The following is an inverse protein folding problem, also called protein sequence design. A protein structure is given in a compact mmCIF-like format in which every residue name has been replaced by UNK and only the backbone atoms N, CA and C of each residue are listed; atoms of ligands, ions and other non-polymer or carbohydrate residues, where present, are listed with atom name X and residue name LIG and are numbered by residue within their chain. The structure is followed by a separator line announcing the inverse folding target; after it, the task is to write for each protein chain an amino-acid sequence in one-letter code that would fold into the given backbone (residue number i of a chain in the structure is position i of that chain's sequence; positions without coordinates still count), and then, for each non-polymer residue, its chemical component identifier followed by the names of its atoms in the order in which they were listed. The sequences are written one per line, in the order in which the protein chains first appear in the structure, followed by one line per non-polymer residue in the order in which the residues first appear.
data_IF_810569904121
#
_entry.id   IF_810569904121
#
_cell.length_a   1.000
_cell.length_b   1.000
_cell.length_c   1.000
_cell.angle_alpha   90.00
_cell.angle_beta   90.00
_cell.angle_gamma   90.00
#
_symmetry.space_group_name_H-M   'P 1'
#
loop_
_entity.id
_entity.type
_entity.pdbx_description
1 polymer ?
#
# COMPACT_ATOMS: atom_id res chain seq x y z
N UNK A 1 -43.20 28.92 -12.45
CA UNK A 1 -42.45 27.34 -13.26
C UNK A 1 -41.40 27.18 -13.63
N UNK A 2 -40.74 26.58 -13.25
CA UNK A 2 -40.81 25.60 -12.78
C UNK A 2 -39.48 24.77 -11.69
N UNK A 3 -39.73 24.70 -10.40
CA UNK A 3 -38.81 24.38 -9.52
C UNK A 3 -38.63 22.96 -9.44
N UNK A 4 -39.04 22.02 -10.48
CA UNK A 4 -39.30 20.18 -10.41
C UNK A 4 -37.48 19.70 -11.11
N UNK A 5 -36.70 20.61 -11.52
CA UNK A 5 -35.34 20.04 -11.98
C UNK A 5 -34.32 20.09 -11.08
N UNK A 6 -34.19 20.37 -10.27
CA UNK A 6 -32.82 20.32 -9.25
C UNK A 6 -32.98 19.48 -7.80
N UNK A 7 -34.10 18.40 -7.84
CA UNK A 7 -34.13 16.85 -7.29
C UNK A 7 -33.07 15.93 -7.41
N UNK A 8 -33.02 15.44 -8.86
CA UNK A 8 -32.85 14.15 -9.10
C UNK A 8 -31.56 13.30 -9.24
N UNK A 9 -30.53 15.10 -9.14
CA UNK A 9 -29.15 14.52 -9.38
C UNK A 9 -28.09 14.02 -8.04
N UNK A 10 -29.05 14.19 -6.83
CA UNK A 10 -28.08 14.39 -5.42
C UNK A 10 -28.46 13.06 -4.83
N UNK A 11 -29.00 11.96 -5.02
CA UNK A 11 -29.58 10.82 -5.05
C UNK A 11 -28.85 9.38 -5.33
N UNK A 12 -27.88 9.47 -5.79
CA UNK A 12 -27.13 8.13 -6.24
C UNK A 12 -25.35 8.48 -5.96
N UNK A 13 -25.28 9.44 -4.81
CA UNK A 13 -23.63 9.06 -4.22
C UNK A 13 -23.70 8.88 -3.17
N UNK A 14 -24.74 8.83 -2.08
CA UNK A 14 -24.85 7.98 -0.76
C UNK A 14 -24.89 6.70 -1.14
N UNK A 15 -24.28 5.97 -0.97
CA UNK A 15 -24.18 4.63 -0.50
C UNK A 15 -24.01 4.25 0.79
N UNK A 16 -25.30 4.72 1.63
CA UNK A 16 -25.24 4.12 2.75
C UNK A 16 -24.47 3.05 3.09
N UNK A 17 -23.33 3.33 3.73
CA UNK A 17 -22.22 2.12 4.60
C UNK A 17 -23.30 2.02 5.75
N UNK A 18 -24.24 1.08 5.89
CA UNK A 18 -24.76 0.76 7.16
C UNK A 18 -23.37 0.59 8.02
N UNK A 19 -23.47 1.13 9.11
CA UNK A 19 -22.78 1.04 10.23
C UNK A 19 -22.81 -0.93 10.71
N UNK A 20 -21.40 -1.41 10.58
CA UNK A 20 -21.60 -2.41 11.19
C UNK A 20 -22.23 -2.65 12.78
N UNK A 21 -23.49 -2.70 12.47
CA UNK A 21 -24.39 -3.27 13.65
C UNK A 21 -23.76 -4.75 14.06
N UNK A 22 -23.05 -4.77 15.03
CA UNK A 22 -22.70 -5.47 15.66
C UNK A 22 -24.02 -6.39 16.29
N UNK A 23 -24.43 -7.27 15.39
CA UNK A 23 -25.22 -8.22 15.70
C UNK A 23 -24.29 -9.09 16.64
N UNK A 24 -24.73 -9.11 17.53
CA UNK A 24 -23.91 -10.11 18.38
C UNK A 24 -23.84 -11.20 18.50
N UNK A 25 -23.24 -11.69 17.65
CA UNK A 25 -22.85 -13.55 17.29
C UNK A 25 -21.60 -13.58 17.92
N UNK A 26 -22.20 -13.91 19.19
CA UNK A 26 -20.82 -14.60 20.24
C UNK A 26 -20.20 -15.65 19.56
N UNK A 27 -20.26 -16.60 19.05
CA UNK A 27 -19.92 -17.82 18.13
C UNK A 27 -18.59 -17.39 17.44
N UNK A 28 -18.98 -15.99 16.48
CA UNK A 28 -17.80 -15.13 15.05
C UNK A 28 -17.07 -14.33 16.40
N UNK A 29 -17.12 -13.78 17.66
CA UNK A 29 -16.00 -13.23 18.09
C UNK A 29 -15.49 -13.97 18.57
N UNK A 30 -16.23 -15.14 19.57
CA UNK A 30 -15.01 -16.17 20.13
C UNK A 30 -14.38 -16.88 19.10
N UNK A 31 -14.61 -17.02 17.88
CA UNK A 31 -13.92 -17.67 16.95
C UNK A 31 -12.59 -16.93 16.64
N UNK A 32 -12.91 -15.50 16.50
CA UNK A 32 -11.74 -14.23 15.72
C UNK A 32 -10.91 -14.15 16.77
N UNK A 33 -11.36 -14.01 18.22
CA UNK A 33 -10.58 -13.93 19.57
C UNK A 33 -9.13 -15.37 19.22
N UNK A 34 -10.01 -16.81 19.64
CA UNK A 34 -9.05 -17.81 19.28
C UNK A 34 -7.94 -17.60 18.32
N UNK A 35 -8.60 -17.33 17.24
CA UNK A 35 -7.76 -17.34 16.35
C UNK A 35 -6.81 -16.26 16.47
N UNK A 36 -6.78 -15.07 16.83
CA UNK A 36 -5.66 -14.11 17.52
C UNK A 36 -4.87 -14.62 18.27
N UNK A 37 -5.29 -15.49 19.78
CA UNK A 37 -4.72 -16.37 20.50
C UNK A 37 -3.96 -17.15 20.21
N UNK A 38 -4.38 -17.53 19.20
CA UNK A 38 -3.19 -18.75 18.68
C UNK A 38 -1.90 -18.12 17.50
N UNK A 39 -2.67 -17.18 17.11
CA UNK A 39 -1.60 -16.69 15.65
C UNK A 39 0.01 -15.74 17.38
N UNK A 40 -1.04 -15.41 18.25
CA UNK A 40 0.00 -14.53 19.28
C UNK A 40 0.82 -15.62 19.94
N UNK A 41 0.57 -16.79 20.27
CA UNK A 41 1.28 -18.13 20.57
C UNK A 41 2.27 -18.60 19.63
N UNK A 42 1.75 -18.58 17.99
CA UNK A 42 2.77 -19.03 17.38
C UNK A 42 3.74 -18.09 17.12
N UNK A 43 3.22 -16.82 17.14
CA UNK A 43 4.14 -15.38 16.47
C UNK A 43 5.75 -16.01 17.42
N UNK A 44 5.71 -16.43 18.89
CA UNK A 44 6.80 -16.79 19.70
C UNK A 44 8.02 -17.79 18.49
N UNK A 45 7.17 -18.83 18.03
CA UNK A 45 7.92 -19.47 17.67
C UNK A 45 8.92 -19.10 15.80
N UNK A 46 7.59 -18.32 15.20
CA UNK A 46 8.02 -17.07 14.05
C UNK A 46 9.41 -16.18 14.17
N UNK A 47 9.28 -15.69 15.52
CA UNK A 47 10.50 -14.85 15.87
C UNK A 47 11.55 -15.64 15.66
N UNK A 48 11.78 -16.66 16.29
CA UNK A 48 12.95 -17.90 16.89
C UNK A 48 13.10 -18.27 15.60
N UNK A 49 12.46 -18.54 14.46
CA UNK A 49 12.96 -19.06 13.08
C UNK A 49 14.08 -18.91 12.85
N UNK A 50 15.10 -19.75 12.11
CA UNK A 50 15.73 -19.20 11.14
C UNK A 50 15.53 -19.06 9.66
N UNK A 51 16.95 -18.22 9.62
CA UNK A 51 16.73 -17.55 8.00
C UNK A 51 16.52 -19.18 6.89
N UNK A 52 17.32 -19.83 7.48
CA UNK A 52 16.89 -21.17 6.62
C UNK A 52 15.80 -21.89 6.58
N UNK A 53 15.07 -22.04 8.11
CA UNK A 53 13.53 -22.72 7.66
C UNK A 53 13.19 -21.66 7.33
N UNK A 54 12.88 -20.20 7.67
CA UNK A 54 11.69 -19.23 6.80
C UNK A 54 11.84 -19.31 5.51
N UNK A 55 12.92 -19.71 4.75
CA UNK A 55 13.75 -20.02 3.14
C UNK A 55 12.29 -21.43 2.53
N UNK A 56 13.19 -22.30 3.43
CA UNK A 56 12.92 -23.21 2.91
C UNK A 56 11.26 -23.35 3.18
N UNK A 57 10.29 -22.87 4.30
CA UNK A 57 9.05 -22.28 4.16
C UNK A 57 8.73 -22.09 3.12
N UNK A 58 9.36 -20.93 2.48
CA UNK A 58 8.79 -19.81 0.99
C UNK A 58 9.11 -20.68 -0.27
N UNK A 59 10.48 -21.49 0.05
CA UNK A 59 10.90 -22.00 -0.96
C UNK A 59 9.35 -23.23 -1.47
N UNK A 60 9.01 -24.02 -0.24
CA UNK A 60 8.32 -25.04 -0.23
C UNK A 60 6.70 -24.84 -0.92
N UNK A 61 6.53 -23.34 -0.28
CA UNK A 61 5.15 -22.64 -0.91
C UNK A 61 5.13 -22.54 -2.41
N UNK A 62 6.61 -22.21 -2.55
CA UNK A 62 6.55 -21.85 -4.29
C UNK A 62 6.24 -22.48 -4.92
N UNK A 63 6.74 -23.97 -4.33
CA UNK A 63 6.83 -25.76 -5.03
C UNK A 63 5.03 -25.97 -4.89
N UNK A 64 4.55 -25.98 -3.74
CA UNK A 64 3.00 -25.92 -3.74
C UNK A 64 2.14 -25.53 -4.77
N UNK A 65 2.11 -24.28 -4.82
CA UNK A 65 1.58 -23.15 -5.78
C UNK A 65 1.65 -23.72 -6.89
N UNK A 66 3.07 -24.23 -7.74
CA UNK A 66 2.87 -24.84 -8.94
C UNK A 66 1.79 -26.13 -8.85
N UNK A 67 2.59 -27.09 -7.97
CA UNK A 67 1.84 -28.83 -8.23
C UNK A 67 -0.15 -28.26 -7.97
N UNK A 68 0.06 -27.47 -6.83
CA UNK A 68 -1.47 -26.91 -6.63
C UNK A 68 -2.15 -26.06 -7.57
N UNK A 69 -1.56 -25.92 -9.22
CA UNK A 69 -1.84 -25.22 -9.88
C UNK A 69 -3.44 -25.35 -10.17
N UNK A 70 -3.94 -26.66 -10.83
CA UNK A 70 -5.27 -26.96 -10.77
C UNK A 70 -5.99 -26.43 -9.65
N UNK A 71 -6.28 -27.05 -8.03
CA UNK A 71 -7.01 -26.82 -7.55
C UNK A 71 -6.89 -25.62 -7.12
N UNK A 72 -5.97 -25.03 -7.39
CA UNK A 72 -5.99 -23.31 -7.16
C UNK A 72 -7.13 -22.65 -8.58
N UNK A 73 -6.90 -23.14 -8.92
CA UNK A 73 -7.81 -22.46 -10.62
C UNK A 73 -9.22 -22.78 -10.16
N UNK A 74 -9.44 -24.40 -9.49
CA UNK A 74 -10.78 -24.80 -9.40
C UNK A 74 -11.63 -24.42 -8.25
N UNK A 75 -10.53 -23.52 -7.12
CA UNK A 75 -11.17 -22.94 -5.70
C UNK A 75 -11.38 -21.42 -6.57
N UNK A 76 -10.89 -20.78 -7.34
CA UNK A 76 -11.09 -19.68 -8.16
C UNK A 76 -12.18 -19.23 -9.20
N UNK A 77 -12.28 -20.72 -9.64
CA UNK A 77 -13.20 -20.58 -10.41
C UNK A 77 -14.95 -20.71 -9.63
N UNK A 78 -14.98 -20.77 -8.37
CA UNK A 78 -15.73 -20.99 -7.68
C UNK A 78 -16.20 -19.20 -7.37
N UNK A 79 -14.72 -18.87 -6.81
CA UNK A 79 -15.16 -17.15 -6.70
C UNK A 79 -15.66 -16.66 -7.79
N UNK A 80 -15.45 -16.81 -9.08
CA UNK A 80 -15.55 -15.97 -10.50
C UNK A 80 -17.25 -16.31 -10.89
N UNK A 81 -17.70 -17.46 -10.42
CA UNK A 81 -18.77 -17.74 -10.77
C UNK A 81 -19.95 -17.32 -9.99
N UNK A 82 -19.44 -17.03 -8.70
CA UNK A 82 -20.48 -16.54 -7.34
C UNK A 82 -20.02 -14.93 -7.90
N UNK A 83 -18.96 -14.50 -7.88
CA UNK A 83 -18.94 -12.92 -8.49
C UNK A 83 -19.72 -12.66 -9.84
N UNK A 84 -19.45 -13.28 -10.63
CA UNK A 84 -20.04 -13.24 -11.99
C UNK A 84 -21.84 -12.66 -11.66
N UNK A 85 -22.60 -13.72 -10.76
CA UNK A 85 -23.80 -14.47 -9.90
C UNK A 85 -24.54 -13.06 -9.55
N UNK A 86 -23.18 -12.51 -8.55
CA UNK A 86 -23.82 -10.70 -7.68
C UNK A 86 -23.56 -10.17 -8.61
N UNK A 87 -22.87 -9.99 -10.09
CA UNK A 87 -23.27 -8.99 -10.54
C UNK A 87 -22.05 -7.97 -10.74
N UNK A 88 -20.50 -8.21 -10.06
CA UNK A 88 -19.51 -7.83 -9.74
C UNK A 88 -18.95 -7.19 -11.06
N UNK A 89 -18.29 -5.95 -10.83
CA UNK A 89 -17.89 -5.20 -11.69
C UNK A 89 -16.77 -6.02 -12.93
N UNK A 90 -16.54 -5.31 -14.22
CA UNK A 90 -15.55 -6.37 -14.94
C UNK A 90 -14.19 -6.10 -14.05
N UNK A 91 -13.98 -4.90 -14.26
CA UNK A 91 -12.63 -4.56 -13.43
C UNK A 91 -12.12 -5.34 -12.00
N UNK A 92 -13.21 -5.78 -11.29
CA UNK A 92 -12.87 -6.43 -9.83
C UNK A 92 -12.71 -8.08 -10.08
N UNK A 93 -13.63 -8.24 -11.31
CA UNK A 93 -13.54 -10.00 -12.02
C UNK A 93 -12.00 -10.20 -12.31
N UNK A 94 -11.14 -8.99 -13.55
CA UNK A 94 -10.20 -9.20 -13.43
C UNK A 94 -9.58 -9.38 -12.67
N UNK A 95 -9.45 -8.42 -11.48
CA UNK A 95 -8.41 -8.74 -10.29
C UNK A 95 -8.69 -9.89 -9.61
N UNK A 96 -9.91 -10.36 -9.20
CA UNK A 96 -9.81 -11.53 -9.01
C UNK A 96 -9.48 -12.59 -9.73
N UNK A 97 -9.39 -13.04 -10.86
CA UNK A 97 -8.54 -14.35 -11.47
C UNK A 97 -7.17 -14.26 -11.33
N UNK A 98 -7.08 -15.79 -11.26
CA UNK A 98 -6.34 -16.10 -10.84
C UNK A 98 -5.72 -17.17 -12.35
N UNK A 99 -5.24 -16.58 -13.43
CA UNK A 99 -4.96 -17.17 -14.22
C UNK A 99 -3.62 -18.19 -14.19
N UNK A 100 -3.09 -18.92 -15.15
CA UNK A 100 -1.97 -19.92 -15.19
C UNK A 100 -0.88 -18.76 -15.17
N UNK A 101 -0.40 -17.79 -15.39
CA UNK A 101 0.22 -16.88 -15.64
C UNK A 101 0.05 -16.39 -14.01
N UNK A 102 -0.77 -15.89 -13.88
CA UNK A 102 -1.05 -15.51 -12.16
C UNK A 102 -0.07 -16.18 -11.21
N UNK A 103 -0.64 -17.30 -11.67
CA UNK A 103 -0.20 -18.26 -10.57
C UNK A 103 1.01 -18.88 -10.54
N UNK A 104 1.63 -18.21 -11.76
CA UNK A 104 3.40 -18.72 -11.74
C UNK A 104 4.30 -17.54 -11.12
N UNK A 105 3.46 -16.25 -11.67
CA UNK A 105 3.70 -15.16 -10.91
C UNK A 105 3.64 -14.99 -9.50
N UNK A 106 2.58 -15.69 -8.59
CA UNK A 106 2.70 -15.62 -7.63
C UNK A 106 3.72 -16.29 -6.63
N UNK A 107 3.83 -17.92 -7.67
CA UNK A 107 5.22 -18.80 -6.93
C UNK A 107 6.51 -17.89 -6.80
N UNK A 108 7.01 -17.20 -8.24
CA UNK A 108 7.98 -16.73 -8.16
C UNK A 108 8.39 -15.55 -7.51
N UNK A 109 7.39 -14.72 -7.02
CA UNK A 109 6.87 -13.54 -6.30
C UNK A 109 7.52 -14.21 -4.61
N UNK A 110 6.83 -15.50 -4.38
CA UNK A 110 7.22 -15.90 -3.00
C UNK A 110 8.94 -16.42 -3.34
N UNK A 111 8.95 -16.90 -4.37
CA UNK A 111 11.11 -17.50 -4.03
C UNK A 111 11.85 -15.87 -4.21
N UNK A 112 11.47 -14.90 -5.15
CA UNK A 112 11.62 -13.52 -5.05
C UNK A 112 11.93 -13.40 -3.27
N UNK A 113 11.42 -13.37 -2.79
CA UNK A 113 11.18 -13.31 -1.31
C UNK A 113 12.02 -14.07 -0.32
N UNK A 114 12.12 -15.52 -0.68
CA UNK A 114 12.71 -16.18 -0.34
C UNK A 114 14.38 -15.75 -0.22
N UNK A 115 14.39 -14.93 -1.53
CA UNK A 115 15.79 -14.49 -2.01
C UNK A 115 16.71 -13.21 -1.23
N UNK A 116 15.71 -12.80 -0.43
CA UNK A 116 16.06 -11.28 0.07
C UNK A 116 16.95 -11.22 1.74
N UNK A 117 17.80 -10.32 1.63
CA UNK A 117 18.13 -10.99 2.91
C UNK A 117 17.02 -10.82 4.11
N UNK A 118 16.94 -11.48 5.02
CA UNK A 118 16.67 -11.56 6.61
C UNK A 118 16.97 -10.40 7.41
N UNK A 119 16.14 -9.74 7.42
CA UNK A 119 16.21 -8.16 8.64
C UNK A 119 16.71 -8.94 9.76
N UNK A 120 16.06 -10.14 10.32
CA UNK A 120 15.53 -10.13 11.57
C UNK A 120 17.48 -10.98 12.32
N UNK A 121 17.25 -10.38 14.06
CA UNK A 121 18.56 -10.26 14.02
C UNK A 121 19.99 -9.67 13.89
N UNK A 122 19.56 -8.70 12.91
CA UNK A 122 21.34 -7.78 12.60
C UNK A 122 20.80 -6.72 13.79
N UNK A 123 22.08 -6.44 13.97
CA UNK A 123 22.58 -5.88 15.30
C UNK A 123 23.00 -3.83 14.45
N UNK A 124 23.12 -3.34 14.68
CA UNK A 124 23.25 -1.83 13.56
C UNK A 124 23.66 -1.14 14.93
N UNK A 125 24.77 -0.12 15.40
CA UNK A 125 25.33 0.64 15.87
C UNK A 125 25.84 0.37 17.36
N UNK A 126 26.19 -0.35 17.30
CA UNK A 126 27.65 -1.21 18.49
C UNK A 126 28.11 -0.38 18.40
N UNK A 127 27.90 0.40 19.94
CA UNK A 127 29.42 0.83 20.36
C UNK A 127 29.71 0.92 21.91
N UNK A 128 30.86 1.45 22.30
CA UNK A 128 31.08 0.90 23.61
C UNK A 128 31.35 2.10 24.23
N UNK A 129 30.07 2.40 25.23
CA UNK A 129 29.56 3.94 26.26
C UNK A 129 30.97 3.75 27.02
N UNK A 130 30.88 5.32 27.94
CA UNK A 130 31.67 5.55 28.97
C UNK A 130 32.29 4.74 30.18
N UNK A 131 30.67 4.10 30.42
CA UNK A 131 30.66 2.96 31.67
C UNK A 131 31.33 1.85 31.16
N UNK A 132 31.18 1.59 30.36
CA UNK A 132 32.09 0.42 29.84
C UNK A 132 31.03 -0.96 29.19
N UNK A 133 29.88 -0.30 28.89
CA UNK A 133 29.03 -1.47 28.19
C UNK A 133 28.71 -1.13 26.85
N UNK A 134 28.51 -2.09 25.86
CA UNK A 134 28.53 -2.23 24.36
C UNK A 134 27.13 -2.40 24.68
N UNK A 135 26.43 -1.17 23.84
CA UNK A 135 25.08 -0.61 23.32
C UNK A 135 24.49 -0.63 21.69
N UNK A 136 23.83 -1.51 21.60
CA UNK A 136 23.24 -1.80 20.04
C UNK A 136 21.92 -1.78 19.65
N UNK A 137 21.75 -1.48 18.76
CA UNK A 137 19.80 -2.02 18.14
C UNK A 137 19.79 -2.99 17.23
N UNK A 138 19.19 -4.10 17.88
CA UNK A 138 18.78 -5.51 17.01
C UNK A 138 17.71 -5.56 16.51
N UNK A 139 17.66 -5.42 15.29
CA UNK A 139 15.96 -5.98 14.38
C UNK A 139 15.43 -7.30 15.06
N UNK A 140 13.56 -6.83 15.39
CA UNK A 140 13.26 -7.86 15.76
C UNK A 140 12.25 -7.92 14.98
N UNK A 141 10.97 -8.78 14.77
CA UNK A 141 9.95 -8.83 14.38
C UNK A 141 8.57 -8.21 15.21
N UNK A 142 7.65 -7.40 14.75
CA UNK A 142 6.57 -6.66 15.05
C UNK A 142 6.34 -7.19 16.00
N UNK A 143 5.40 -8.59 15.49
CA UNK A 143 4.66 -9.76 16.14
C UNK A 143 4.02 -10.35 15.37
N UNK A 144 2.44 -10.02 15.53
CA UNK A 144 0.82 -10.51 14.90
C UNK A 144 0.87 -9.13 14.38
N UNK A 145 0.33 -9.31 12.74
CA UNK A 145 0.48 -8.00 12.16
C UNK A 145 -1.30 -9.23 11.22
N UNK A 146 -2.30 -8.32 11.34
CA UNK A 146 -3.48 -8.01 10.61
C UNK A 146 -3.23 -7.60 9.38
N UNK A 147 -3.73 -8.41 8.13
CA UNK A 147 -4.03 -7.80 6.81
C UNK A 147 -5.08 -7.46 6.48
N UNK A 148 -6.09 -7.03 6.00
CA UNK A 148 -7.08 -6.78 5.42
C UNK A 148 -6.94 -6.26 4.06
N UNK A 149 -7.04 -6.99 2.99
CA UNK A 149 -7.17 -6.57 1.60
C UNK A 149 -8.97 -7.36 1.17
N UNK A 150 -8.70 -6.54 -0.17
CA UNK A 150 -9.91 -7.04 -1.16
C UNK A 150 -9.79 -7.94 -2.26
N UNK A 151 -10.80 -8.14 -3.11
CA UNK A 151 -10.74 -8.70 -4.57
C UNK A 151 -9.13 -9.23 -5.39
N UNK A 152 -8.00 -9.61 -4.33
CA UNK A 152 -6.36 -10.00 -4.78
C UNK A 152 -6.41 -11.39 -4.27
N UNK A 153 -6.60 -12.36 -4.71
CA UNK A 153 -6.33 -13.52 -3.97
C UNK A 153 -4.40 -14.28 -4.35
N UNK A 154 -3.77 -13.17 -4.87
CA UNK A 154 -2.17 -13.56 -5.23
C UNK A 154 -1.71 -12.71 -3.53
N UNK A 155 -2.82 -11.65 -3.29
CA UNK A 155 -1.79 -10.67 -1.76
C UNK A 155 -2.29 -11.83 -0.86
N UNK A 156 -3.13 -13.11 -1.08
CA UNK A 156 -2.75 -14.45 0.46
C UNK A 156 -1.18 -14.70 0.80
N UNK A 157 -0.51 -15.02 -0.60
CA UNK A 157 0.46 -15.54 -0.96
C UNK A 157 1.93 -14.14 -0.42
N UNK A 158 1.10 -13.22 -1.06
CA UNK A 158 2.62 -12.10 -0.97
C UNK A 158 2.45 -11.89 0.62
N UNK A 159 1.63 -11.78 0.80
CA UNK A 159 1.58 -11.14 2.73
C UNK A 159 2.44 -11.96 3.30
N UNK A 160 1.79 -13.34 2.96
CA UNK A 160 1.85 -14.33 3.93
C UNK A 160 3.47 -14.64 4.01
N UNK A 161 4.19 -14.66 2.57
CA UNK A 161 5.58 -14.68 2.23
C UNK A 161 6.21 -13.65 3.05
N UNK A 162 6.27 -12.38 3.03
CA UNK A 162 6.41 -11.20 3.32
C UNK A 162 6.64 -11.11 5.50
N UNK A 163 5.80 -12.01 5.30
CA UNK A 163 5.14 -11.96 7.35
C UNK A 163 5.87 -13.13 7.70
N UNK A 164 6.21 -14.26 6.86
CA UNK A 164 6.95 -15.12 6.82
C UNK A 164 8.73 -14.96 7.23
N UNK A 165 9.00 -14.26 6.13
CA UNK A 165 10.39 -13.60 5.87
C UNK A 165 10.56 -12.74 7.02
N UNK A 166 9.92 -11.56 7.00
CA UNK A 166 10.13 -11.25 8.75
C UNK A 166 9.81 -11.37 9.72
N UNK A 167 9.55 -13.38 10.27
CA UNK A 167 9.18 -13.67 11.38
C UNK A 167 8.67 -13.30 12.14
N UNK A 168 7.31 -12.36 11.37
CA UNK A 168 6.22 -12.21 11.95
C UNK A 168 4.99 -13.50 11.53
N UNK A 169 4.38 -13.52 12.83
CA UNK A 169 2.99 -14.24 12.52
C UNK A 169 1.94 -13.03 12.03
N UNK A 170 0.66 -13.94 10.95
CA UNK A 170 -0.23 -12.92 10.55
C UNK A 170 -1.71 -13.43 10.12
N UNK A 171 -2.27 -12.71 10.47
CA UNK A 171 -4.08 -12.82 10.29
C UNK A 171 -4.02 -12.17 8.85
N UNK A 172 -5.06 -13.48 7.94
CA UNK A 172 -5.36 -12.69 6.68
C UNK A 172 -6.68 -12.52 6.72
N UNK A 173 -7.17 -11.31 5.78
CA UNK A 173 -8.23 -11.22 5.83
C UNK A 173 -8.81 -10.38 4.58
N UNK A 174 -9.08 -11.70 3.47
CA UNK A 174 -9.47 -11.26 2.47
C UNK A 174 -10.76 -10.78 1.43
N UNK A 175 -10.84 -9.90 0.90
CA UNK A 175 -12.61 -10.05 0.57
C UNK A 175 -13.30 -11.46 0.25
N UNK A 176 -15.52 -11.04 0.89
CA UNK A 176 -15.45 -12.28 0.29
C UNK A 176 -15.93 -12.61 -0.77
N UNK A 177 -15.29 -12.20 -1.94
CA UNK A 177 -15.49 -12.49 -2.95
C UNK A 177 -14.11 -13.57 -3.92
N UNK A 178 -13.38 -13.49 -3.15
CA UNK A 178 -11.84 -14.47 -3.00
C UNK A 178 -11.51 -15.56 -1.92
N UNK A 179 -12.73 -15.91 -1.18
CA UNK A 179 -13.24 -16.69 -0.06
C UNK A 179 -12.00 -18.24 -0.18
N UNK A 180 -12.72 -18.65 -2.02
CA UNK A 180 -12.34 -20.06 -1.69
C UNK A 180 -10.99 -20.14 -2.05
N UNK A 181 -10.08 -19.02 -2.65
CA UNK A 181 -8.88 -18.45 -3.31
C UNK A 181 -7.96 -18.67 -1.89
N UNK A 182 -8.31 -17.89 -1.46
CA UNK A 182 -7.66 -17.51 -0.15
C UNK A 182 -7.63 -18.74 0.99
N UNK A 183 -8.74 -19.23 1.06
CA UNK A 183 -8.82 -20.50 1.60
C UNK A 183 -7.63 -21.95 1.04
N UNK A 184 -7.28 -22.19 0.13
CA UNK A 184 -6.43 -22.82 -0.63
C UNK A 184 -5.21 -22.66 -1.00
N UNK A 185 -4.73 -20.84 -1.18
CA UNK A 185 -3.37 -20.59 -0.86
C UNK A 185 -3.73 -20.67 0.66
N UNK A 186 -4.20 -20.43 1.44
CA UNK A 186 -3.59 -20.26 3.09
C UNK A 186 -3.43 -21.83 3.57
N UNK A 187 -4.45 -22.73 3.08
CA UNK A 187 -3.78 -24.19 3.24
C UNK A 187 -2.74 -24.48 2.76
N UNK A 188 -1.45 -24.10 1.86
CA UNK A 188 -0.46 -24.27 0.97
C UNK A 188 0.44 -23.64 1.99
N UNK A 189 -0.15 -22.45 2.56
CA UNK A 189 1.27 -22.19 3.10
C UNK A 189 1.10 -22.52 4.84
N UNK A 190 0.08 -23.00 5.42
CA UNK A 190 0.37 -23.61 6.61
C UNK A 190 1.03 -25.06 6.53
N UNK A 191 0.58 -26.20 5.37
CA UNK A 191 1.77 -27.11 4.99
C UNK A 191 2.94 -26.71 4.68
N UNK A 192 3.36 -25.21 4.07
CA UNK A 192 4.65 -25.28 3.76
C UNK A 192 5.47 -24.81 5.27
N UNK A 193 4.54 -24.38 5.95
CA UNK A 193 5.40 -24.11 7.94
C UNK A 193 5.41 -25.10 8.16
N UNK A 194 4.56 -26.23 8.34
CA UNK A 194 4.25 -27.06 8.90
C UNK A 194 5.76 -28.51 8.57
N UNK A 195 6.38 -28.43 7.00
CA UNK A 195 7.39 -28.69 6.93
C UNK A 195 8.59 -28.47 7.10
N UNK A 196 8.94 -26.96 7.38
CA UNK A 196 10.14 -26.26 7.62
C UNK A 196 10.06 -26.36 9.08
N UNK A 197 9.03 -26.93 10.01
CA UNK A 197 8.80 -27.10 11.46
C UNK A 197 8.80 -25.66 12.42
N UNK A 198 8.02 -24.98 11.26
CA UNK A 198 7.29 -23.87 11.76
C UNK A 198 6.27 -23.86 12.04
N UNK A 199 5.19 -23.64 13.13
CA UNK A 199 4.26 -23.28 13.37
C UNK A 199 2.77 -23.17 12.50
N UNK A 200 2.50 -24.07 12.30
CA UNK A 200 0.75 -23.69 10.94
C UNK A 200 -0.25 -22.12 11.54
N UNK A 201 0.27 -22.24 12.59
CA UNK A 201 -0.62 -21.22 13.31
C UNK A 201 -0.05 -19.61 13.01
N UNK A 202 1.23 -19.67 12.74
CA UNK A 202 2.19 -18.64 11.96
C UNK A 202 1.22 -18.04 11.00
N UNK A 203 0.59 -18.69 10.20
CA UNK A 203 -0.25 -17.74 8.65
C UNK A 203 -1.78 -18.50 9.20
N UNK A 204 -2.46 -17.37 9.10
CA UNK A 204 -4.43 -17.90 9.50
C UNK A 204 -5.05 -17.15 8.82
N UNK A 205 -6.11 -17.56 7.85
CA UNK A 205 -7.11 -16.55 7.19
C UNK A 205 -8.63 -16.94 7.86
N UNK A 206 -8.64 -15.89 8.00
CA UNK A 206 -10.31 -15.44 8.30
C UNK A 206 -11.69 -16.65 7.45
N UNK A 207 -11.97 -17.53 7.87
CA UNK A 207 -12.79 -17.78 7.18
C UNK A 207 -14.32 -17.87 7.68
N UNK A 208 -14.70 -16.44 6.63
CA UNK A 208 -15.82 -16.15 6.76
C UNK A 208 -15.89 -14.88 6.24
N UNK A 209 -17.55 -14.78 5.60
CA UNK A 209 -17.36 -13.48 4.76
C UNK A 209 -18.00 -12.52 5.45
N UNK A 210 -18.18 -12.74 6.83
CA UNK A 210 -19.06 -11.87 7.26
C UNK A 210 -18.39 -10.61 8.11
N UNK A 211 -18.59 -9.27 7.92
CA UNK A 211 -17.90 -8.39 7.92
C UNK A 211 -17.53 -7.66 9.31
N UNK A 212 -18.61 -8.36 9.89
CA UNK A 212 -18.24 -8.19 11.73
C UNK A 212 -17.15 -8.83 12.26
N UNK A 213 -16.55 -9.83 11.56
CA UNK A 213 -15.05 -10.41 11.82
C UNK A 213 -13.76 -9.21 11.51
N UNK A 214 -14.05 -8.57 10.95
CA UNK A 214 -13.07 -7.01 10.92
C UNK A 214 -13.07 -5.96 11.95
N UNK A 215 -14.56 -5.82 12.21
CA UNK A 215 -14.53 -5.13 13.18
C UNK A 215 -13.87 -5.38 14.38
N UNK A 216 -14.46 -7.54 15.02
CA UNK A 216 -14.06 -7.53 15.71
C UNK A 216 -12.35 -7.94 16.26
N UNK A 217 -11.80 -7.93 14.60
CA UNK A 217 -10.05 -8.28 14.84
C UNK A 217 -9.72 -6.86 14.87
N UNK A 218 -9.85 -5.85 14.78
CA UNK A 218 -9.50 -4.23 14.82
C UNK A 218 -9.26 -3.74 16.35
N UNK A 219 -10.05 -4.75 17.15
CA UNK A 219 -10.48 -3.92 18.64
C UNK A 219 -9.08 -4.92 19.14
N UNK A 220 -8.27 -5.96 18.98
CA UNK A 220 -7.54 -6.79 19.67
C UNK A 220 -6.23 -6.54 19.66
N UNK A 221 -5.83 -5.16 20.33
CA UNK A 221 -4.71 -4.91 20.80
C UNK A 221 -3.86 -5.50 21.16
N UNK A 222 -4.19 -6.76 22.50
CA UNK A 222 -3.25 -7.29 22.80
C UNK A 222 -2.46 -8.39 22.22
N UNK A 223 -3.31 -9.19 21.13
CA UNK A 223 -2.96 -10.34 20.30
C UNK A 223 -2.34 -9.77 18.22
N UNK A 224 -3.03 -8.66 18.65
CA UNK A 224 -2.35 -8.00 17.17
C UNK A 224 -1.49 -6.75 17.33
N UNK A 225 -0.61 -6.38 16.96
CA UNK A 225 0.37 -5.45 16.79
C UNK A 225 0.29 -4.65 16.26
N UNK A 226 0.07 -4.86 14.30
CA UNK A 226 -0.07 -3.87 13.49
C UNK A 226 -1.29 -4.33 13.05
N UNK A 227 -2.17 -3.48 12.28
CA UNK A 227 -3.51 -3.53 10.70
C UNK A 227 -1.93 -3.37 9.76
N UNK A 228 -2.24 -3.68 8.53
CA UNK A 228 -2.34 -3.72 7.28
C UNK A 228 -3.26 -3.33 6.54
N UNK A 229 -4.45 -2.34 6.33
CA UNK A 229 -5.32 -2.45 5.01
C UNK A 229 -4.78 -2.40 3.60
N UNK A 230 -5.11 -2.85 3.19
CA UNK A 230 -4.89 -2.83 1.14
C UNK A 230 -6.60 -2.94 0.38
N UNK A 231 -6.92 -1.58 0.27
CA UNK A 231 -8.26 -1.82 -0.03
C UNK A 231 -8.71 -0.19 -0.30
N UNK A 232 -10.18 -0.22 -0.79
CA UNK A 232 -10.14 1.06 -1.07
C UNK A 232 -10.48 2.41 -0.24
N UNK A 233 -10.46 3.25 -0.60
CA UNK A 233 -10.33 4.92 0.24
C UNK A 233 -11.62 4.32 1.92
N UNK A 234 -12.83 4.32 1.49
CA UNK A 234 -13.53 3.93 2.40
C UNK A 234 -13.67 3.18 3.48
N UNK A 235 -12.88 1.71 2.95
CA UNK A 235 -12.53 0.79 3.83
C UNK A 235 -11.45 1.23 4.66
N UNK A 236 -10.10 2.06 4.49
CA UNK A 236 -9.31 2.95 5.26
C UNK A 236 -9.80 3.69 5.93
N UNK A 237 -10.95 4.59 5.57
CA UNK A 237 -11.11 5.32 6.66
C UNK A 237 -12.06 5.34 7.72
N UNK A 238 -13.12 4.03 7.17
CA UNK A 238 -13.40 3.07 8.07
C UNK A 238 -12.44 2.72 9.49
N UNK A 239 -11.54 1.65 8.97
CA UNK A 239 -10.20 1.35 9.84
C UNK A 239 -9.94 2.36 10.73
N UNK A 240 -9.43 3.60 9.97
CA UNK A 240 -9.18 4.65 10.46
C UNK A 240 -9.93 5.12 12.03
N UNK A 241 -11.22 5.45 11.70
CA UNK A 241 -12.12 5.97 12.96
C UNK A 241 -12.28 4.33 14.05
N UNK A 242 -12.24 2.98 13.57
CA UNK A 242 -12.87 1.92 14.12
C UNK A 242 -11.64 1.10 15.06
N UNK A 243 -10.47 1.69 14.58
CA UNK A 243 -9.52 0.62 15.22
C UNK A 243 -8.79 1.03 16.07
N UNK A 244 -8.67 -0.08 17.31
CA UNK A 244 -8.03 -0.08 18.25
C UNK A 244 -6.03 -0.35 18.57
N UNK A 245 -6.22 -1.04 17.06
CA UNK A 245 -4.65 -1.79 17.14
C UNK A 245 -3.58 -0.53 16.06
N UNK A 246 -2.80 -0.38 16.11
CA UNK A 246 -1.66 0.34 15.03
C UNK A 246 -1.72 -0.05 13.97
N UNK A 247 -2.15 0.73 13.19
CA UNK A 247 -2.10 0.54 11.44
C UNK A 247 -0.82 1.37 11.01
N UNK A 248 -0.28 0.65 9.79
CA UNK A 248 0.67 1.27 8.45
C UNK A 248 -0.05 1.19 7.16
N UNK A 249 -0.60 2.16 6.98
CA UNK A 249 -1.46 2.56 5.74
C UNK A 249 -1.33 4.16 4.94
N UNK A 250 -1.80 4.02 3.82
CA UNK A 250 -2.30 5.39 3.61
C UNK A 250 -3.69 5.52 3.21
N UNK A 251 -4.29 6.89 3.08
CA UNK A 251 -5.81 6.65 2.46
C UNK A 251 -6.08 6.94 1.11
N UNK A 252 -5.09 7.55 0.59
CA UNK A 252 -5.00 7.52 -0.91
C UNK A 252 -3.70 8.46 -1.37
N UNK A 253 -3.54 8.48 -2.91
CA UNK A 253 -2.37 8.53 -3.50
C UNK A 253 -2.70 9.88 -4.39
N UNK A 254 -3.30 11.00 -3.67
CA UNK A 254 -2.81 12.68 -4.65
C UNK A 254 -1.62 12.86 -4.75
N UNK A 255 -0.73 12.64 -5.88
CA UNK A 255 0.74 12.57 -5.87
C UNK A 255 0.60 14.33 -7.06
N UNK A 256 1.68 14.95 -6.85
CA UNK A 256 2.26 16.42 -7.49
C UNK A 256 3.19 16.06 -8.27
N UNK A 257 3.34 16.52 -9.33
CA UNK A 257 4.36 16.80 -10.16
C UNK A 257 4.50 18.41 -10.44
N UNK A 258 5.76 18.81 -10.10
CA UNK A 258 6.07 20.44 -9.76
C UNK A 258 7.02 20.60 -10.87
N UNK A 259 6.88 21.62 -12.07
CA UNK A 259 7.85 21.77 -12.97
C UNK A 259 8.30 23.19 -12.76
N UNK A 260 9.49 23.42 -12.35
CA UNK A 260 9.98 24.65 -12.28
C UNK A 260 10.47 25.41 -13.56
N UNK A 261 11.12 26.51 -12.73
CA UNK A 261 11.16 28.03 -14.08
C UNK A 261 12.65 27.56 -14.69
N UNK A 262 12.88 26.75 -14.74
CA UNK A 262 14.64 26.53 -15.17
C UNK A 262 14.82 25.07 -15.28
N UNK A 263 13.16 24.44 -15.98
CA UNK A 263 13.41 23.00 -15.99
C UNK A 263 13.56 22.79 -17.40
N UNK A 264 14.59 21.20 -17.71
CA UNK A 264 14.28 20.91 -18.87
C UNK A 264 12.76 20.57 -19.46
N UNK A 265 12.81 21.27 -20.49
CA UNK A 265 11.33 20.57 -21.28
C UNK A 265 10.98 19.70 -21.79
N UNK A 266 12.41 18.96 -22.22
CA UNK A 266 12.09 17.26 -22.93
C UNK A 266 11.80 16.96 -21.47
N UNK A 267 12.80 16.65 -20.86
CA UNK A 267 12.43 15.86 -19.18
C UNK A 267 10.99 16.01 -18.51
N UNK A 268 10.40 17.36 -18.30
CA UNK A 268 9.31 17.55 -18.12
C UNK A 268 8.82 17.16 -18.15
N UNK A 269 8.50 16.66 -20.21
CA UNK A 269 7.43 16.17 -21.14
C UNK A 269 7.16 14.11 -20.85
N UNK A 270 8.39 13.98 -20.69
CA UNK A 270 8.82 12.43 -19.98
C UNK A 270 8.19 12.13 -19.01
N UNK A 271 8.79 12.95 -17.73
CA UNK A 271 7.89 12.45 -16.61
C UNK A 271 6.68 12.86 -16.39
N UNK A 272 6.26 13.48 -16.60
CA UNK A 272 4.78 13.85 -16.91
C UNK A 272 3.71 13.10 -17.35
N UNK A 273 4.35 12.31 -18.62
CA UNK A 273 3.75 11.26 -19.55
C UNK A 273 3.53 10.01 -19.08
N UNK A 274 4.75 9.46 -18.33
CA UNK A 274 5.56 8.30 -17.81
C UNK A 274 4.47 8.57 -16.25
N UNK A 275 4.45 9.45 -15.38
CA UNK A 275 3.51 9.71 -14.06
C UNK A 275 2.42 9.64 -14.47
N UNK A 276 1.66 9.91 -15.09
CA UNK A 276 0.55 10.15 -15.49
C UNK A 276 -0.41 8.87 -15.80
N UNK A 277 0.48 8.42 -17.42
CA UNK A 277 -0.23 7.39 -18.09
C UNK A 277 0.54 6.17 -18.32
N UNK A 278 1.41 5.76 -17.55
CA UNK A 278 2.29 3.90 -17.62
C UNK A 278 0.78 3.38 -16.74
N UNK A 279 0.13 3.82 -15.69
CA UNK A 279 -1.00 2.95 -15.41
C UNK A 279 -1.58 3.91 -14.64
N UNK A 280 -2.56 4.23 -14.75
CA UNK A 280 -4.00 5.30 -13.98
C UNK A 280 -4.11 4.82 -12.72
N UNK A 281 -4.49 3.35 -12.48
CA UNK A 281 -5.75 3.09 -11.36
C UNK A 281 -4.39 2.89 -10.18
N UNK A 282 -3.31 3.28 -10.03
CA UNK A 282 -2.14 3.46 -8.83
C UNK A 282 -1.95 4.64 -8.00
N UNK A 283 -1.74 4.29 -6.89
CA UNK A 283 -1.30 5.77 -5.80
C UNK A 283 -0.52 6.07 -5.64
N UNK A 284 0.14 5.94 -6.92
CA UNK A 284 1.37 6.87 -6.93
C UNK A 284 1.71 7.72 -8.37
N UNK A 285 0.74 6.88 -9.14
CA UNK A 285 -0.01 8.29 -10.53
C UNK A 285 -0.32 9.74 -9.86
N UNK A 286 0.51 10.39 -10.54
CA UNK A 286 0.23 11.69 -10.82
C UNK A 286 -1.13 12.09 -11.26
N UNK A 287 -1.90 12.76 -10.05
CA UNK A 287 -3.26 13.26 -10.37
C UNK A 287 -2.94 15.28 -10.50
N UNK A 288 -2.14 15.47 -10.11
CA UNK A 288 -1.98 17.01 -10.29
C UNK A 288 -0.60 17.66 -10.43
N UNK A 289 -0.92 18.03 -11.54
CA UNK A 289 0.07 18.76 -12.23
C UNK A 289 0.64 20.32 -12.02
N UNK A 290 1.80 20.51 -11.20
CA UNK A 290 1.77 22.23 -11.59
C UNK A 290 2.72 22.94 -12.33
N UNK A 291 2.79 24.08 -13.05
CA UNK A 291 3.66 24.61 -13.51
C UNK A 291 4.15 25.87 -13.05
N UNK A 292 5.04 25.83 -13.07
CA UNK A 292 5.10 28.03 -13.17
C UNK A 292 5.20 28.67 -13.75
N UNK A 293 4.75 29.61 -13.64
CA UNK A 293 4.02 30.77 -14.75
C UNK A 293 4.89 30.88 -15.69
N UNK A 294 6.49 31.35 -15.19
CA UNK A 294 7.27 31.50 -16.36
C UNK A 294 7.64 30.79 -17.62
N UNK A 295 7.27 29.91 -17.43
CA UNK A 295 7.37 28.71 -18.58
C UNK A 295 6.30 28.08 -19.23
N UNK A 296 5.26 28.18 -18.38
CA UNK A 296 3.43 27.69 -18.93
C UNK A 296 3.43 27.73 -20.15
N UNK A 297 3.23 29.46 -20.73
CA UNK A 297 3.07 29.69 -22.33
C UNK A 297 3.66 28.94 -23.25
N UNK A 298 5.00 28.74 -23.25
CA UNK A 298 5.77 27.67 -24.33
C UNK A 298 4.99 26.02 -23.57
N UNK A 299 5.29 25.41 -22.57
CA UNK A 299 5.25 24.31 -22.13
C UNK A 299 4.17 23.21 -21.78
N UNK A 300 3.25 24.13 -21.21
CA UNK A 300 1.92 23.67 -21.30
C UNK A 300 0.88 23.36 -22.35
N UNK A 301 1.02 23.89 -23.35
CA UNK A 301 0.56 23.40 -24.58
C UNK A 301 0.99 21.98 -25.30
N UNK A 302 2.37 22.25 -25.08
CA UNK A 302 2.79 20.48 -25.51
C UNK A 302 2.47 19.22 -24.43
N UNK A 303 2.34 19.76 -22.87
CA UNK A 303 1.77 18.90 -22.38
C UNK A 303 0.75 18.33 -22.64
N UNK A 304 -0.28 19.65 -22.92
CA UNK A 304 -2.01 19.43 -23.53
C UNK A 304 -1.84 18.52 -24.76
N UNK A 305 -1.16 18.87 -25.25
CA UNK A 305 -1.01 18.05 -26.90
C UNK A 305 -1.05 16.23 -26.63
N UNK A 306 0.04 16.30 -25.72
CA UNK A 306 0.56 14.81 -25.16
C UNK A 306 -0.34 14.08 -24.22
N UNK A 307 -0.77 15.00 -23.23
CA UNK A 307 -1.82 14.21 -22.78
C UNK A 307 -3.49 13.37 -23.26
N UNK A 308 -3.71 14.98 -24.44
CA UNK A 308 -5.19 14.79 -25.29
C UNK A 308 -4.59 12.97 -25.92
N UNK A 309 -3.79 13.03 -26.59
CA UNK A 309 -3.21 12.19 -27.74
C UNK A 309 -3.40 10.78 -26.77
N UNK A 310 -3.38 10.25 -25.36
CA UNK A 310 -3.65 9.68 -24.71
C UNK A 310 -4.94 9.44 -23.95
N UNK A 311 -5.85 10.46 -24.27
CA UNK A 311 -7.40 10.21 -24.23
C UNK A 311 -7.16 11.00 -22.58
N UNK A 312 -6.34 11.51 -21.96
CA UNK A 312 -6.57 12.44 -20.42
C UNK A 312 -7.08 13.41 -20.46
N UNK A 313 -8.11 13.59 -19.55
CA UNK A 313 -8.81 14.99 -19.46
C UNK A 313 -8.40 15.97 -18.29
N UNK A 314 -8.61 17.22 -18.81
CA UNK A 314 -7.76 17.93 -18.53
C UNK A 314 -8.52 19.06 -17.70
N UNK A 315 -8.51 19.07 -15.98
CA UNK A 315 -8.79 19.91 -15.21
C UNK A 315 -8.25 21.08 -14.93
N UNK A 316 -8.34 22.33 -15.57
CA UNK A 316 -7.27 23.43 -15.22
C UNK A 316 -7.93 24.69 -14.25
N UNK A 317 -7.13 25.22 -13.20
CA UNK A 317 -7.50 26.25 -13.30
C UNK A 317 -7.54 27.68 -14.56
N UNK A 318 -7.84 28.60 -14.15
CA UNK A 318 -8.44 30.12 -15.23
C UNK A 318 -7.50 30.00 -16.44
N UNK A 319 -6.08 30.65 -15.62
CA UNK A 319 -4.89 30.13 -16.28
C UNK A 319 -4.66 29.06 -17.10
N UNK A 320 -4.59 28.13 -16.72
CA UNK A 320 -4.78 26.91 -17.84
C UNK A 320 -5.34 26.95 -18.60
N UNK A 321 -6.93 27.03 -18.37
CA UNK A 321 -7.85 27.06 -19.66
C UNK A 321 -7.66 28.17 -20.64
N UNK A 322 -6.93 29.41 -20.23
CA UNK A 322 -6.73 30.13 -21.07
C UNK A 322 -5.34 29.57 -22.17
N UNK A 323 -4.66 28.87 -21.63
CA UNK A 323 -3.18 27.99 -22.62
C UNK A 323 -4.04 27.00 -23.30
N UNK A 324 -4.90 26.33 -22.67
CA UNK A 324 -5.43 24.96 -23.26
C UNK A 324 -7.35 24.88 -23.59
N UNK A 325 -7.63 25.77 -24.21
CA UNK A 325 -9.16 25.47 -24.95
C UNK A 325 -9.71 24.42 -24.84
N UNK A 326 -9.52 22.91 -24.21
CA UNK A 326 -9.83 22.19 -24.21
C UNK A 326 -10.08 21.57 -22.64
N UNK A 327 -9.31 22.52 -21.91
CA UNK A 327 -9.63 22.15 -20.17
C UNK A 327 -10.80 21.99 -19.81
N UNK A 328 -11.29 21.49 -18.93
CA UNK A 328 -12.40 21.61 -17.79
C UNK A 328 -11.62 22.32 -16.99
N UNK A 329 -12.49 23.87 -16.27
CA UNK A 329 -12.73 24.15 -15.07
C UNK A 329 -12.67 23.52 -14.18
N UNK A 330 -11.09 23.22 -13.27
CA UNK A 330 -11.24 22.94 -11.85
C UNK A 330 -11.78 22.91 -11.03
N UNK A 331 -12.44 22.92 -10.10
CA UNK A 331 -12.83 22.90 -8.61
C UNK A 331 -11.96 22.73 -7.74
N UNK A 332 -12.33 23.74 -6.38
CA UNK A 332 -11.32 23.03 -5.18
C UNK A 332 -11.29 21.60 -4.93
N UNK A 333 -12.48 20.90 -4.70
CA UNK A 333 -12.37 19.19 -4.96
C UNK A 333 -11.25 18.55 -5.88
N UNK A 334 -11.18 19.01 -6.94
CA UNK A 334 -10.31 18.70 -8.03
C UNK A 334 -8.94 18.40 -7.14
N UNK A 335 -8.66 19.49 -6.70
CA UNK A 335 -7.10 19.52 -6.15
C UNK A 335 -6.75 18.54 -4.73
N UNK A 336 -7.90 18.08 -4.10
CA UNK A 336 -7.74 17.29 -3.05
C UNK A 336 -7.87 15.69 -4.10
N UNK A 337 -8.66 15.45 -5.25
CA UNK A 337 -8.94 14.37 -6.01
C UNK A 337 -7.76 13.23 -6.62
N UNK A 338 -7.84 12.49 -5.51
CA UNK A 338 -7.44 10.98 -6.38
C UNK A 338 -8.27 10.37 -7.70
N UNK A 339 -7.99 10.80 -8.76
CA UNK A 339 -9.34 10.15 -10.03
C UNK A 339 -9.01 8.72 -9.88
N UNK A 340 -7.98 7.82 -10.04
CA UNK A 340 -7.27 6.67 -10.31
C UNK A 340 -7.96 6.52 -12.13
N UNK A 341 -7.53 7.89 -12.79
CA UNK A 341 -8.69 7.59 -13.85
C UNK A 341 -7.62 8.52 -15.06
N UNK A 342 -7.87 8.60 -16.35
CA UNK A 342 -7.37 9.35 -17.42
C UNK A 342 -8.19 10.49 -16.94
N UNK A 343 -7.74 11.37 -16.20
CA UNK A 343 -7.99 12.47 -15.40
C UNK A 343 -7.12 13.19 -14.47
N UNK A 344 -6.52 14.38 -14.91
CA UNK A 344 -5.24 15.54 -14.16
C UNK A 344 -5.58 16.52 -14.13
N UNK A 345 -5.81 17.18 -12.68
CA UNK A 345 -5.62 18.48 -12.56
C UNK A 345 -4.64 19.75 -12.83
N UNK A 346 -4.58 20.21 -12.99
CA UNK A 346 -3.14 21.09 -13.66
C UNK A 346 -3.85 22.69 -13.29
N UNK A 347 -2.51 23.27 -12.34
CA UNK A 347 -2.90 24.52 -12.09
C UNK A 347 -1.59 25.37 -12.20
N UNK A 348 -1.34 26.04 -12.93
CA UNK A 348 -0.20 27.22 -13.22
C UNK A 348 -0.05 28.05 -11.74
N UNK A 349 1.31 28.13 -11.32
CA UNK A 349 1.69 28.87 -9.85
C UNK A 349 2.89 29.82 -10.05
N UNK A 350 3.26 30.53 -9.33
CA UNK A 350 3.41 31.46 -9.67
C UNK A 350 5.20 31.17 -9.13
N UNK A 351 5.36 29.79 -8.53
CA UNK A 351 6.46 29.27 -8.43
C UNK A 351 6.75 28.26 -7.73
N UNK A 352 8.13 27.75 -6.79
CA UNK A 352 8.29 27.02 -6.12
C UNK A 352 7.97 27.40 -4.52
N UNK A 353 7.36 28.55 -4.08
CA UNK A 353 6.69 28.92 -2.82
C UNK A 353 5.15 28.55 -2.97
N UNK A 354 4.50 29.11 -4.23
CA UNK A 354 3.30 28.32 -4.02
C UNK A 354 3.14 27.04 -4.67
N UNK A 355 4.40 26.36 -5.41
CA UNK A 355 3.93 24.69 -5.40
C UNK A 355 3.93 24.10 -3.80
N UNK A 356 5.18 24.41 -3.25
CA UNK A 356 5.23 23.98 -1.81
C UNK A 356 3.90 24.40 -1.04
N UNK A 357 3.44 25.69 -1.37
CA UNK A 357 2.14 25.99 -0.04
C UNK A 357 0.79 24.63 -0.84
N UNK A 358 1.04 24.80 -2.32
CA UNK A 358 -0.29 23.82 -2.73
C UNK A 358 0.30 22.79 -2.32
N UNK A 359 1.02 22.06 -2.59
CA UNK A 359 1.29 20.45 -2.26
C UNK A 359 1.22 20.06 -1.07
N UNK A 360 1.67 21.26 0.13
CA UNK A 360 1.47 20.75 1.24
C UNK A 360 0.11 21.35 1.67
N UNK A 361 -1.09 21.39 1.08
CA UNK A 361 -2.14 21.99 1.00
C UNK A 361 -3.17 20.51 1.18
N UNK A 362 -2.93 20.24 -0.28
CA UNK A 362 -3.57 19.75 -1.41
C UNK A 362 -3.24 17.82 -1.31
N UNK A 363 -2.04 17.68 -1.19
CA UNK A 363 -1.22 16.62 -0.89
C UNK A 363 -2.20 15.28 0.01
N UNK A 364 -1.69 14.24 -0.28
CA UNK A 364 -2.08 12.71 0.71
C UNK A 364 -0.86 12.58 1.39
N UNK A 365 0.22 13.40 1.12
CA UNK A 365 1.33 12.77 1.02
C UNK A 365 2.00 11.82 0.84
N UNK A 366 1.40 11.06 0.22
CA UNK A 366 2.14 9.40 -0.79
C UNK A 366 3.55 10.05 -1.30
N UNK A 367 3.40 10.78 -3.05
CA UNK A 367 4.79 11.19 -3.38
C UNK A 367 4.44 12.48 -4.29
N UNK A 368 5.73 13.21 -4.18
CA UNK A 368 5.88 14.46 -5.24
C UNK A 368 7.14 14.15 -5.54
N UNK A 369 6.77 14.84 -6.68
CA UNK A 369 8.27 15.68 -7.99
C UNK A 369 8.38 17.05 -8.20
N UNK A 370 9.52 17.17 -8.20
CA UNK A 370 10.06 18.34 -8.83
C UNK A 370 10.99 18.25 -10.17
N UNK A 371 10.72 18.77 -11.09
CA UNK A 371 11.71 18.96 -12.21
C UNK A 371 12.10 20.25 -12.78
N UNK A 372 13.44 20.35 -12.10
CA UNK A 372 14.52 21.57 -12.19
C UNK A 372 15.64 21.27 -12.35
N UNK A 373 16.52 22.30 -13.07
CA UNK A 373 18.08 22.18 -13.04
C UNK A 373 18.28 23.03 -12.13
N UNK A 374 18.06 23.48 -11.25
CA UNK A 374 18.57 24.86 -10.13
C UNK A 374 18.41 23.98 -8.96
N UNK A 375 19.70 23.18 -8.41
CA UNK A 375 20.09 22.92 -7.36
C UNK A 375 19.20 23.19 -5.67
N UNK A 376 18.92 24.29 -5.70
CA UNK A 376 18.68 25.29 -4.56
C UNK A 376 17.18 25.00 -4.42
N UNK A 377 16.57 25.25 -5.91
CA UNK A 377 15.17 24.59 -5.52
C UNK A 377 14.59 23.37 -5.53
N UNK A 378 15.98 21.73 -5.75
CA UNK A 378 15.77 21.20 -5.86
C UNK A 378 15.79 20.61 -4.16
N UNK A 379 17.11 20.86 -3.40
CA UNK A 379 17.20 20.79 -2.32
C UNK A 379 16.04 21.90 -1.16
N UNK A 380 15.64 22.42 -1.73
CA UNK A 380 14.03 22.96 -0.66
C UNK A 380 13.19 22.18 -1.13
N UNK A 381 12.76 21.83 -2.36
CA UNK A 381 11.19 20.77 -2.57
C UNK A 381 11.74 19.55 -1.57
N UNK A 382 13.24 19.05 -1.67
CA UNK A 382 13.34 17.80 -0.67
C UNK A 382 12.92 18.11 0.89
N UNK A 383 13.13 18.95 0.94
CA UNK A 383 13.12 19.37 2.83
C UNK A 383 11.85 19.99 2.73
N UNK A 384 11.22 21.08 2.01
CA UNK A 384 9.96 21.95 2.83
C UNK A 384 8.67 20.98 2.23
N UNK A 385 8.62 20.03 1.25
CA UNK A 385 8.17 19.18 1.29
C UNK A 385 7.70 17.90 1.75
N UNK A 386 6.50 17.59 2.92
CA UNK A 386 6.89 16.53 3.51
C UNK A 386 5.52 15.41 3.11
N UNK A 387 5.97 14.21 2.38
CA UNK A 387 5.47 13.30 1.75
C UNK A 387 6.56 11.86 1.77
N UNK A 388 5.90 10.94 2.05
CA UNK A 388 6.46 9.57 1.99
C UNK A 388 7.58 9.45 1.13
N UNK A 389 7.71 9.83 -0.07
CA UNK A 389 8.38 10.00 -1.19
C UNK A 389 8.76 11.45 -1.79
N UNK A 390 10.11 11.59 -2.18
CA UNK A 390 10.07 13.19 -2.90
C UNK A 390 11.23 13.52 -3.53
N UNK A 391 11.15 13.67 -4.75
CA UNK A 391 11.48 13.08 -6.10
C UNK A 391 12.18 14.21 -6.61
N UNK A 392 13.09 14.53 -7.07
CA UNK A 392 14.08 15.36 -8.12
C UNK A 392 14.28 14.72 -9.60
N UNK A 393 13.85 15.45 -10.14
CA UNK A 393 13.85 15.24 -12.56
C UNK A 393 13.46 13.43 -12.20
N UNK A 394 12.11 12.91 -11.46
CA UNK A 394 12.22 11.32 -11.63
C UNK A 394 10.58 11.54 -11.44
N UNK A 395 9.96 10.63 -12.37
CA UNK A 395 8.43 9.73 -12.25
C UNK A 395 7.80 9.74 -10.66
N UNK A 396 7.15 10.11 -10.57
CA UNK A 396 5.92 9.70 -9.34
C UNK A 396 6.09 8.06 -9.26
N UNK A 397 5.79 7.47 -10.10
CA UNK A 397 6.07 5.74 -10.47
C UNK A 397 6.73 4.99 -10.18
N UNK A 398 8.25 5.61 -9.76
CA UNK A 398 9.43 5.27 -9.13
C UNK A 398 9.10 4.55 -7.58
N UNK A 399 7.92 5.32 -6.97
CA UNK A 399 7.57 5.20 -5.44
C UNK A 399 6.77 3.73 -5.55
N UNK A 400 7.87 2.68 -5.10
CA UNK A 400 7.29 1.58 -5.62
C UNK A 400 8.13 0.40 -4.89
N UNK A 401 7.91 -0.56 -4.02
CA UNK A 401 8.66 -1.38 -3.34
C UNK A 401 10.15 -1.89 -3.92
N UNK A 402 9.33 -2.37 -5.45
CA UNK A 402 10.33 -3.02 -6.40
C UNK A 402 11.79 -1.75 -6.90
N UNK A 403 11.45 -1.07 -7.15
CA UNK A 403 11.89 0.13 -7.57
C UNK A 403 13.37 0.54 -6.64
N UNK A 404 12.30 0.44 -5.31
CA UNK A 404 13.33 1.29 -4.40
C UNK A 404 14.12 -0.20 -3.74
N UNK A 405 14.14 -0.99 -4.77
CA UNK A 405 15.23 -2.26 -4.48
C UNK A 405 15.17 -3.19 -3.14
N UNK A 406 13.37 -2.86 -2.53
CA UNK A 406 12.62 -3.64 -1.28
C UNK A 406 12.77 -5.03 -1.74
N UNK A 407 12.49 -5.22 -3.17
CA UNK A 407 12.28 -6.94 -3.67
C UNK A 407 10.80 -6.97 -3.60
N UNK A 408 10.50 -6.79 -2.65
CA UNK A 408 8.69 -6.59 -2.40
C UNK A 408 8.12 -5.91 -1.30
N UNK A 409 7.00 -5.58 -1.32
CA UNK A 409 6.10 -4.39 -0.53
C UNK A 409 4.88 -4.64 0.04
N UNK A 410 4.51 -4.65 1.36
CA UNK A 410 2.90 -5.30 1.97
C UNK A 410 2.00 -4.06 1.53
N UNK A 411 2.48 -2.80 1.46
CA UNK A 411 1.97 -1.97 0.94
C UNK A 411 2.60 -0.69 0.99
N UNK A 412 2.47 0.31 1.17
CA UNK A 412 3.05 1.62 1.12
C UNK A 412 1.91 2.83 2.57
N UNK A 413 3.03 3.63 3.26
CA UNK A 413 2.54 4.17 4.54
C UNK A 413 3.06 5.58 4.45
N UNK A 414 2.07 6.50 4.88
CA UNK A 414 1.97 7.77 4.64
C UNK A 414 2.36 8.30 6.12
N UNK A 415 2.11 7.85 7.00
CA UNK A 415 2.39 7.70 8.46
C UNK A 415 4.03 8.12 8.68
N UNK A 416 4.07 8.86 10.08
CA UNK A 416 5.01 9.06 10.43
C UNK A 416 5.83 8.85 11.17
N UNK A 417 5.19 7.65 12.09
CA UNK A 417 5.56 6.80 13.34
C UNK A 417 5.24 5.34 12.58
N UNK A 418 6.69 4.83 12.99
CA UNK A 418 7.00 3.60 12.03
C UNK A 418 7.66 3.74 10.72
N UNK A 419 7.11 2.78 9.76
CA UNK A 419 7.64 2.65 8.09
C UNK A 419 6.80 4.28 7.45
N UNK A 420 7.45 4.75 6.61
CA UNK A 420 7.12 5.81 5.97
C UNK A 420 7.72 5.21 4.19
N UNK A 421 6.73 5.92 3.74
CA UNK A 421 6.70 5.33 2.21
C UNK A 421 6.67 3.65 2.04
N UNK A 422 7.13 2.81 0.78
CA UNK A 422 7.15 1.62 0.39
C UNK A 422 7.30 0.90 1.98
N UNK A 423 6.57 -0.24 2.58
CA UNK A 423 6.84 -0.93 3.42
C UNK A 423 7.55 -2.59 2.92
N UNK A 424 8.40 -2.67 2.71
CA UNK A 424 9.33 -3.85 2.55
C UNK A 424 9.15 -4.88 4.16
N UNK A 425 10.58 -5.59 3.92
CA UNK A 425 11.21 -6.56 4.95
C UNK A 425 11.04 -5.95 6.14
N UNK A 426 12.36 -4.58 6.37
CA UNK A 426 12.71 -3.98 7.63
C UNK A 426 11.78 -3.21 8.01
N UNK A 427 10.62 -2.48 7.34
CA UNK A 427 9.21 -2.26 7.63
C UNK A 427 7.96 -2.79 8.38
N UNK A 428 8.50 -4.31 8.12
CA UNK A 428 7.80 -5.26 9.03
C UNK A 428 8.26 -5.66 10.31
N UNK A 429 9.66 -4.80 10.50
CA UNK A 429 10.29 -5.08 11.78
C UNK A 429 10.41 -3.75 13.39
N UNK A 430 10.64 -4.22 13.85
CA UNK A 430 11.19 -3.15 14.98
C UNK A 430 12.70 -3.34 15.14
N UNK A 431 13.18 -2.25 15.90
CA UNK A 431 14.22 -2.66 16.63
C UNK A 431 13.98 -2.56 18.33
N UNK A 432 14.93 -2.95 18.90
CA UNK A 432 15.13 -3.49 20.40
C UNK A 432 16.94 -2.60 20.84
N UNK A 433 16.72 -1.77 21.86
CA UNK A 433 18.31 -1.86 22.66
C UNK A 433 18.74 -3.22 22.99
N UNK A 434 19.91 -3.71 22.59
CA UNK A 434 20.74 -4.65 23.43
C UNK A 434 22.25 -4.47 23.67
N UNK A 435 22.37 -4.72 25.46
CA UNK A 435 23.53 -4.40 26.24
C UNK A 435 24.25 -5.31 26.35
N UNK A 436 25.59 -5.31 26.19
CA UNK A 436 26.47 -5.90 26.66
C UNK A 436 27.33 -5.47 27.72
N UNK A 437 27.45 -6.52 28.45
CA UNK A 437 28.49 -6.11 29.87
C UNK A 437 29.00 -7.06 30.66
N UNK A 438 29.98 -6.98 31.34
CA UNK A 438 31.01 -7.70 32.12
C UNK A 438 30.60 -7.45 33.77
N UNK A 439 29.73 -6.84 34.36
CA UNK A 439 28.97 -6.66 35.29
C UNK A 439 28.99 -5.02 36.06
N UNK A 440 28.96 -3.83 34.59
CA UNK A 440 29.08 -2.60 35.10
C UNK A 440 27.51 -2.30 35.63
N UNK A 441 27.94 -1.56 36.43
CA UNK A 441 26.64 -0.78 37.42
C UNK A 441 26.35 0.19 37.38
N UNK A 442 25.64 1.37 37.69
CA UNK A 442 25.14 2.60 37.25
C UNK A 442 25.26 3.33 38.76
N UNK A 443 26.42 4.10 38.49
CA UNK A 443 26.78 4.95 39.62
C UNK A 443 25.39 5.68 39.82
#
# INVERSE_FOLDING_TARGET
MDRTRRTCLKTLLTGIIAPMTTQNNPQLDQAIRQLAKDARAASRGMARASTEQKNNALLTLARLIREQAAALRAANERDLEAARKSGLEAAMLDRLTLSDKGIVAMAEGVEQIASLPDPVGSITDMNTRPSGIQLGKMRVPLGVIGIIYEARPNVTADAAALCIKSGNATILRGGSEALNSNRAIAALVQQALASAGLPAQGVQCIDTTDRAAVGILITLRNDIDVIVPRGGKGLIERLIKESRVPMIKHLDGNCHVYIDDDADHEMALRIVENAKTQRYGTCNTTESLLVARSIAKDLLPRIGAMLKSKDVEIRGCAETQALLPGAIAATEDDWYTEYLAPIIAVKIVAGLDEAIAHINTYSSQHTEAIVTDHYGNAMRFLREVDSSSVMVNASTRFADGFEYGLGAEIGISTDKIHARGPVGLEGLTSQKWVVLGHGEIRG
#
